data_IF_030694447844
#
_entry.id   IF_030694447844
#
_cell.length_a   1.000
_cell.length_b   1.000
_cell.length_c   1.000
_cell.angle_alpha   90.00
_cell.angle_beta   90.00
_cell.angle_gamma   90.00
#
_symmetry.space_group_name_H-M   'P 1'
#
loop_
_entity.id
_entity.type
_entity.pdbx_description
1 polymer ?
#
# COMPACT_ATOMS: atom_id res chain seq x y z
N UNK A 1 -6.05 -10.43 29.41
CA UNK A 1 -7.59 -10.43 29.90
C UNK A 1 -8.27 -11.60 29.34
N UNK A 2 -9.49 -11.97 29.94
CA UNK A 2 -10.17 -12.54 28.90
C UNK A 2 -11.65 -11.99 28.57
N UNK A 3 -12.18 -12.12 27.58
CA UNK A 3 -13.71 -11.51 27.21
C UNK A 3 -14.46 -12.53 26.63
N UNK A 4 -15.86 -11.81 27.20
CA UNK A 4 -16.88 -12.86 26.87
C UNK A 4 -17.37 -12.58 25.90
N UNK A 5 -18.18 -13.53 24.52
CA UNK A 5 -18.78 -12.91 23.62
C UNK A 5 -19.37 -11.32 23.51
N UNK A 6 -20.25 -11.39 24.59
CA UNK A 6 -20.82 -9.45 24.02
C UNK A 6 -19.70 -9.10 24.39
N UNK A 7 -18.88 -8.90 25.21
CA UNK A 7 -17.42 -7.80 24.91
C UNK A 7 -17.14 -8.03 23.69
N UNK A 8 -16.77 -9.07 23.13
CA UNK A 8 -16.13 -8.91 21.59
C UNK A 8 -16.94 -8.45 20.35
N UNK A 9 -18.36 -8.67 20.81
CA UNK A 9 -19.62 -8.45 19.43
C UNK A 9 -19.45 -6.25 19.79
N UNK A 10 -19.48 -5.52 21.22
CA UNK A 10 -19.36 -4.59 21.72
C UNK A 10 -17.97 -3.90 21.10
N UNK A 11 -17.35 -4.41 21.27
CA UNK A 11 -15.72 -4.14 20.72
C UNK A 11 -15.57 -4.22 18.91
N UNK A 12 -15.92 -5.24 18.19
CA UNK A 12 -16.23 -5.33 17.00
C UNK A 12 -17.30 -4.07 16.21
N UNK A 13 -18.69 -3.88 17.20
CA UNK A 13 -19.15 -2.64 16.76
C UNK A 13 -18.41 -1.12 16.79
N UNK A 14 -17.65 -1.23 18.11
CA UNK A 14 -17.18 -0.16 17.87
C UNK A 14 -15.85 0.14 16.90
N UNK A 15 -15.42 -0.78 17.00
CA UNK A 15 -14.21 -0.76 15.32
C UNK A 15 -14.77 -0.67 14.14
N UNK A 16 -16.17 -0.81 13.58
CA UNK A 16 -16.91 -0.73 12.88
C UNK A 16 -17.54 0.96 12.82
N UNK A 17 -16.67 1.70 13.49
CA UNK A 17 -17.52 2.98 14.07
C UNK A 17 -19.17 2.70 14.38
N UNK A 18 -19.95 1.80 14.78
CA UNK A 18 -21.27 1.84 14.49
C UNK A 18 -22.28 1.22 13.16
N UNK A 19 -21.65 1.27 12.22
CA UNK A 19 -21.64 0.76 10.62
C UNK A 19 -20.94 -0.49 10.30
N UNK A 20 -21.61 -1.68 10.40
CA UNK A 20 -21.28 -2.95 9.83
C UNK A 20 -21.09 -2.68 8.24
N UNK A 21 -22.12 -2.35 7.59
CA UNK A 21 -22.50 -2.18 6.13
C UNK A 21 -21.40 -1.28 5.64
N UNK A 22 -20.66 -0.58 5.87
CA UNK A 22 -19.79 -0.07 5.32
C UNK A 22 -18.67 -0.62 5.53
N UNK A 23 -18.18 -2.21 5.30
CA UNK A 23 -17.20 -2.71 5.79
C UNK A 23 -17.20 -3.53 5.58
N UNK A 24 -18.55 -4.08 4.53
CA UNK A 24 -18.77 -5.62 4.21
C UNK A 24 -17.87 -6.26 3.22
N UNK A 25 -17.32 -5.66 2.21
CA UNK A 25 -16.57 -5.78 1.34
C UNK A 25 -15.08 -6.18 2.36
N UNK A 26 -14.95 -6.05 2.75
CA UNK A 26 -13.59 -6.24 4.32
C UNK A 26 -13.93 -7.27 5.02
N UNK A 27 -15.10 -7.44 5.25
CA UNK A 27 -15.97 -8.41 6.11
C UNK A 27 -15.77 -9.80 5.48
N UNK A 28 -16.05 -9.57 4.30
CA UNK A 28 -16.77 -10.64 3.63
C UNK A 28 -15.11 -11.70 3.50
N UNK A 29 -13.87 -10.65 3.27
CA UNK A 29 -12.74 -11.30 3.08
C UNK A 29 -11.86 -11.68 4.65
N UNK A 30 -12.55 -11.10 5.61
CA UNK A 30 -12.33 -11.75 6.99
C UNK A 30 -11.35 -10.95 7.96
N UNK A 31 -11.65 -9.32 7.56
CA UNK A 31 -11.19 -8.04 8.25
C UNK A 31 -12.13 -6.80 8.56
N UNK A 32 -11.52 -6.08 8.97
CA UNK A 32 -11.80 -5.00 8.18
C UNK A 32 -10.20 -3.57 9.06
N UNK A 33 -10.81 -2.49 8.18
CA UNK A 33 -9.74 -1.59 8.73
C UNK A 33 -10.04 -0.36 9.33
N UNK A 34 -9.62 -0.05 11.01
CA UNK A 34 -10.02 0.98 11.69
C UNK A 34 -9.34 2.41 10.93
N UNK A 35 -10.50 3.64 11.44
CA UNK A 35 -10.17 4.76 10.97
C UNK A 35 -8.83 5.10 10.93
N UNK A 36 -7.73 4.95 12.11
CA UNK A 36 -6.64 4.76 12.19
C UNK A 36 -5.84 4.20 11.67
N UNK A 37 -5.96 2.67 10.27
CA UNK A 37 -5.12 2.18 9.66
C UNK A 37 -4.92 1.17 10.39
N UNK A 38 -5.85 0.52 11.70
CA UNK A 38 -5.24 -0.82 12.17
C UNK A 38 -5.80 -1.52 11.26
N UNK A 39 -4.98 -2.74 11.01
CA UNK A 39 -6.38 -4.25 10.77
C UNK A 39 -6.44 -4.67 11.60
N UNK A 40 -7.90 -5.51 11.69
CA UNK A 40 -8.44 -6.21 12.64
C UNK A 40 -8.86 -7.27 12.10
N UNK A 41 -8.01 -8.47 11.88
CA UNK A 41 -8.91 -9.69 11.75
C UNK A 41 -9.82 -10.29 12.64
N UNK A 42 -11.28 -10.82 11.62
CA UNK A 42 -12.49 -11.40 12.26
C UNK A 42 -12.61 -12.57 12.22
N UNK A 43 -12.74 -13.32 12.94
CA UNK A 43 -12.84 -15.00 13.14
C UNK A 43 -14.31 -14.93 13.82
N UNK A 44 -15.77 -15.35 13.00
CA UNK A 44 -16.62 -15.56 12.99
C UNK A 44 -17.20 -16.86 12.45
N UNK A 45 -18.43 -16.72 12.50
CA UNK A 45 -19.42 -17.29 11.55
C UNK A 45 -19.93 -16.40 10.40
N UNK A 46 -19.64 -17.13 9.03
CA UNK A 46 -20.24 -16.23 7.90
C UNK A 46 -21.35 -17.21 7.10
N UNK A 47 -21.92 -16.37 6.64
CA UNK A 47 -22.92 -16.25 5.91
C UNK A 47 -21.93 -17.05 4.48
N UNK A 48 -22.80 -17.90 3.67
CA UNK A 48 -22.22 -18.26 1.88
C UNK A 48 -23.74 -18.53 1.02
N UNK A 49 -23.50 -17.69 0.18
CA UNK A 49 -24.66 -17.70 -0.76
C UNK A 49 -23.60 -18.46 -2.27
N UNK A 50 -23.97 -18.99 -2.71
CA UNK A 50 -23.19 -20.03 -4.10
C UNK A 50 -21.62 -19.83 -4.17
N UNK A 51 -20.90 -20.06 -2.73
CA UNK A 51 -19.73 -20.72 -2.80
C UNK A 51 -18.92 -19.14 -2.06
N UNK A 52 -19.90 -17.67 -2.22
CA UNK A 52 -18.97 -16.46 -1.56
C UNK A 52 -19.61 -16.45 -0.57
N UNK A 53 -18.28 -15.75 0.25
CA UNK A 53 -18.80 -14.82 1.92
C UNK A 53 -19.76 -13.42 1.32
N UNK A 54 -20.98 -13.69 2.03
CA UNK A 54 -21.78 -12.32 1.82
C UNK A 54 -22.05 -11.54 3.29
N UNK A 55 -22.12 -12.07 4.45
CA UNK A 55 -22.16 -11.73 5.44
C UNK A 55 -21.55 -11.94 6.42
N UNK A 56 -21.33 -11.44 7.38
CA UNK A 56 -20.58 -11.90 9.13
C UNK A 56 -21.82 -12.09 9.78
N UNK A 57 -21.87 -13.16 10.03
CA UNK A 57 -23.22 -13.60 11.35
C UNK A 57 -23.02 -13.31 13.07
N UNK A 58 -21.77 -14.06 13.11
CA UNK A 58 -21.34 -14.13 14.68
C UNK A 58 -19.84 -13.91 14.75
N UNK A 59 -19.39 -13.27 15.41
CA UNK A 59 -18.32 -12.40 15.52
C UNK A 59 -17.56 -13.29 16.87
N UNK A 60 -16.01 -14.15 16.80
CA UNK A 60 -16.21 -15.19 17.95
C UNK A 60 -14.62 -14.69 18.62
N UNK A 61 -13.57 -13.70 17.40
CA UNK A 61 -12.31 -13.43 17.90
C UNK A 61 -11.94 -12.12 17.14
N UNK A 62 -11.21 -11.62 17.52
CA UNK A 62 -10.90 -10.11 16.70
C UNK A 62 -9.09 -10.67 17.16
N UNK A 63 -8.39 -10.50 15.57
CA UNK A 63 -6.70 -10.22 16.21
C UNK A 63 -6.63 -8.78 15.45
N UNK A 64 -5.82 -7.60 16.48
CA UNK A 64 -5.41 -6.37 16.21
C UNK A 64 -4.06 -6.08 15.58
N UNK A 65 -4.26 -6.18 14.28
CA UNK A 65 -2.42 -5.20 13.97
C UNK A 65 -2.83 -3.97 13.84
N UNK A 66 -1.67 -3.64 15.25
CA UNK A 66 -1.60 -2.23 15.21
C UNK A 66 -1.17 -1.75 14.32
N UNK A 67 -0.99 -0.52 13.37
CA UNK A 67 -0.28 -0.23 12.37
C UNK A 67 0.28 1.04 13.35
N UNK A 68 1.87 0.72 13.33
CA UNK A 68 3.05 1.92 13.55
C UNK A 68 3.62 2.32 12.72
N UNK A 69 3.38 4.21 12.78
CA UNK A 69 4.41 5.18 11.76
C UNK A 69 5.42 5.28 12.40
N UNK A 70 6.48 4.60 11.87
CA UNK A 70 8.22 4.73 11.49
C UNK A 70 8.31 5.43 11.12
N UNK A 71 9.12 6.47 11.25
CA UNK A 71 10.20 7.45 10.33
C UNK A 71 11.54 6.77 10.53
N UNK A 72 11.77 6.43 9.66
CA UNK A 72 13.28 6.51 9.84
C UNK A 72 14.59 7.52 8.55
N UNK A 73 15.66 7.89 9.48
CA UNK A 73 15.98 8.55 8.79
C UNK A 73 16.68 8.45 7.12
N UNK A 74 16.59 8.62 6.59
CA UNK A 74 16.92 8.16 5.08
C UNK A 74 18.92 8.04 4.96
N UNK A 75 19.22 7.44 3.96
CA UNK A 75 20.71 6.94 3.99
C UNK A 75 20.78 8.52 2.96
N UNK A 76 22.34 9.52 3.31
CA UNK A 76 22.37 10.35 2.44
C UNK A 76 22.55 10.57 1.21
N UNK A 77 23.07 9.02 0.43
CA UNK A 77 22.95 8.96 -0.59
C UNK A 77 21.26 8.71 -1.44
N UNK A 78 20.70 8.10 -0.57
CA UNK A 78 19.35 7.99 -1.26
C UNK A 78 18.68 9.61 -1.02
N UNK A 79 18.67 10.33 -0.30
CA UNK A 79 18.41 11.70 -0.24
C UNK A 79 18.60 12.51 -1.34
N UNK A 80 20.19 12.56 -1.23
CA UNK A 80 20.49 13.37 -2.76
C UNK A 80 20.10 12.55 -4.13
N UNK A 81 19.80 11.44 -4.19
CA UNK A 81 18.86 10.82 -5.06
C UNK A 81 17.55 11.53 -5.48
N UNK A 82 16.78 11.89 -4.68
CA UNK A 82 15.69 12.41 -4.77
C UNK A 82 15.50 13.89 -4.93
N UNK A 83 16.71 14.23 -4.65
CA UNK A 83 16.72 15.96 -5.17
C UNK A 83 16.47 15.69 -6.60
N UNK A 84 17.14 14.60 -7.61
CA UNK A 84 17.28 14.83 -8.87
C UNK A 84 15.73 13.71 -9.48
N UNK A 85 15.75 13.95 -11.04
CA UNK A 85 15.14 13.23 -11.73
C UNK A 85 15.84 11.72 -11.77
N UNK A 86 15.01 11.05 -11.00
CA UNK A 86 15.96 9.10 -10.71
C UNK A 86 15.20 8.02 -11.50
N UNK A 87 14.32 8.22 -12.37
CA UNK A 87 13.20 7.34 -13.12
C UNK A 87 12.56 6.14 -12.27
N UNK A 88 13.09 5.31 -12.09
CA UNK A 88 12.57 4.27 -11.33
C UNK A 88 13.44 3.26 -10.44
N UNK A 89 12.88 3.56 -8.90
CA UNK A 89 13.25 3.26 -7.92
C UNK A 89 12.60 1.55 -7.30
N UNK A 90 13.08 0.89 -7.03
CA UNK A 90 12.38 -0.20 -6.65
C UNK A 90 13.16 -0.72 -4.98
N UNK A 91 12.38 -0.95 -3.58
CA UNK A 91 13.18 -1.14 -2.99
C UNK A 91 12.48 -2.52 -2.41
N UNK A 92 13.61 -3.27 -2.29
CA UNK A 92 13.81 -4.65 -2.25
C UNK A 92 13.96 -5.50 -0.90
N UNK A 93 12.83 -6.28 -0.50
CA UNK A 93 13.18 -6.77 0.49
C UNK A 93 12.11 -7.97 0.77
N UNK A 94 12.76 -8.73 1.93
CA UNK A 94 11.38 -10.35 2.41
C UNK A 94 10.14 -9.54 2.94
N UNK A 95 9.65 -9.90 3.36
CA UNK A 95 8.18 -9.30 3.94
C UNK A 95 8.77 -9.25 5.56
N UNK A 96 8.01 -7.83 6.07
CA UNK A 96 8.70 -7.36 7.04
C UNK A 96 10.21 -6.80 7.40
N UNK A 97 10.74 -6.83 6.22
CA UNK A 97 12.12 -6.27 6.41
C UNK A 97 12.04 -4.83 6.24
N UNK A 98 10.79 -3.80 5.87
CA UNK A 98 10.65 -2.44 6.14
C UNK A 98 10.18 -1.94 5.35
N UNK A 99 10.05 -2.66 4.24
CA UNK A 99 10.15 -2.06 2.79
C UNK A 99 8.73 -0.53 2.59
N UNK A 100 7.50 -0.95 3.32
CA UNK A 100 6.26 0.11 3.33
C UNK A 100 6.84 1.08 4.71
N UNK A 101 7.99 0.95 5.37
CA UNK A 101 8.48 1.94 6.18
C UNK A 101 9.51 2.84 5.70
N UNK A 102 10.42 2.65 5.24
CA UNK A 102 10.99 3.12 3.78
C UNK A 102 10.60 3.78 3.24
N UNK A 103 9.37 3.02 1.72
CA UNK A 103 9.10 4.00 0.97
C UNK A 103 7.76 5.58 1.78
N UNK A 104 7.20 5.13 3.44
CA UNK A 104 6.86 6.54 3.79
C UNK A 104 8.07 7.11 4.12
N UNK A 105 9.19 6.88 4.27
CA UNK A 105 9.94 7.72 5.10
C UNK A 105 10.71 8.26 3.47
N UNK A 106 10.84 7.74 2.47
CA UNK A 106 10.97 8.36 0.72
C UNK A 106 9.89 9.50 0.73
N UNK A 107 8.74 9.13 1.08
CA UNK A 107 7.77 9.76 0.43
C UNK A 107 7.25 11.48 0.72
N UNK A 108 7.86 11.41 2.06
CA UNK A 108 8.22 12.44 2.95
C UNK A 108 8.73 13.95 2.28
N UNK A 109 10.50 13.90 1.83
CA UNK A 109 10.75 14.26 1.87
C UNK A 109 10.70 14.51 0.15
N UNK A 110 9.92 14.48 -0.74
CA UNK A 110 9.43 14.43 -2.12
C UNK A 110 8.58 15.64 -1.80
N UNK A 111 7.51 15.19 -1.11
CA UNK A 111 6.30 16.37 -0.45
C UNK A 111 6.83 17.53 0.12
N UNK A 112 7.35 17.49 0.65
CA UNK A 112 8.40 18.66 1.55
C UNK A 112 9.15 19.58 0.07
N UNK A 113 9.69 18.66 -0.50
CA UNK A 113 10.62 19.67 -2.13
C UNK A 113 9.09 20.16 -2.95
N UNK A 114 8.11 19.91 -2.40
CA UNK A 114 7.05 20.48 -3.40
C UNK A 114 6.87 19.81 -4.80
N UNK A 115 7.29 18.01 -4.91
CA UNK A 115 7.07 17.02 -6.02
C UNK A 115 5.92 16.88 -5.70
N UNK A 116 4.82 16.66 -6.69
CA UNK A 116 3.18 15.97 -6.73
C UNK A 116 3.70 14.46 -6.88
N UNK A 117 3.40 13.60 -5.54
CA UNK A 117 3.69 12.06 -5.39
C UNK A 117 1.57 11.65 -5.24
N UNK A 118 1.80 10.74 -6.32
CA UNK A 118 0.95 9.92 -6.44
C UNK A 118 0.97 8.68 -5.71
N UNK A 119 0.40 8.58 -4.43
CA UNK A 119 0.74 7.06 -3.87
C UNK A 119 -0.58 6.15 -4.08
N UNK A 120 -0.44 5.39 -4.53
CA UNK A 120 -1.04 3.94 -5.35
C UNK A 120 -0.57 3.13 -4.02
N UNK A 121 -2.03 2.98 -3.22
CA UNK A 121 -2.18 2.65 -1.41
C UNK A 121 -3.30 1.85 -1.51
N UNK A 122 -3.76 0.66 -2.23
CA UNK A 122 -4.90 -0.07 -2.18
C UNK A 122 -5.55 -0.54 -0.37
N UNK A 123 -4.27 -0.81 0.09
CA UNK A 123 -5.02 -1.42 1.04
C UNK A 123 -4.56 -0.26 2.70
N UNK A 124 -4.08 0.80 2.31
CA UNK A 124 -4.36 1.93 3.33
C UNK A 124 -3.30 1.71 4.32
N UNK A 125 -2.07 1.06 3.71
CA UNK A 125 -0.75 0.57 4.58
C UNK A 125 -0.10 1.50 4.61
N UNK A 126 0.20 2.59 3.35
CA UNK A 126 1.70 3.17 3.19
C UNK A 126 1.35 4.30 4.43
N UNK A 127 -0.37 4.86 4.18
CA UNK A 127 -0.59 6.47 4.67
C UNK A 127 -2.19 6.26 5.30
N UNK A 128 -2.48 5.79 6.80
CA UNK A 128 -3.57 6.10 6.96
C UNK A 128 -4.58 6.67 7.31
N UNK A 129 -5.65 7.22 7.43
CA UNK A 129 -6.56 8.03 6.93
C UNK A 129 -6.46 9.18 7.69
N UNK A 130 -5.76 8.82 8.99
CA UNK A 130 -5.68 10.08 10.02
C UNK A 130 -4.60 10.48 10.54
N UNK A 131 -3.42 10.16 9.77
CA UNK A 131 -2.36 11.20 10.04
C UNK A 131 -2.30 12.02 9.76
N UNK A 132 -1.06 12.90 10.02
CA UNK A 132 -0.40 14.02 9.47
C UNK A 132 0.32 14.03 8.03
N UNK A 133 -0.31 13.41 7.13
CA UNK A 133 -0.17 13.41 5.65
C UNK A 133 0.24 14.66 5.37
N UNK A 134 1.95 14.27 5.37
CA UNK A 134 2.05 15.32 3.96
C UNK A 134 1.71 15.34 2.47
N UNK A 135 1.70 16.84 1.54
CA UNK A 135 0.29 16.97 0.92
C UNK A 135 0.65 16.09 -0.69
N UNK A 136 0.64 14.52 0.06
CA UNK A 136 0.76 13.71 -1.29
C UNK A 136 -0.67 13.56 -1.29
N UNK A 137 -1.29 12.83 -3.25
CA UNK A 137 -2.34 12.83 -3.16
C UNK A 137 -2.71 11.08 -3.38
N UNK A 138 -3.63 10.25 -2.62
CA UNK A 138 -3.45 8.62 -2.18
C UNK A 138 -5.01 8.39 -3.26
N UNK A 139 -4.34 7.24 -3.91
CA UNK A 139 -5.73 6.89 -4.65
C UNK A 139 -5.52 5.34 -4.39
N UNK A 140 -6.86 4.54 -4.05
CA UNK A 140 -6.79 3.24 -3.10
C UNK A 140 -8.02 3.04 -3.74
N UNK A 141 -8.35 1.37 -3.78
CA UNK A 141 -9.49 0.28 -4.30
C UNK A 141 -9.60 0.49 -6.21
N UNK A 142 -10.43 -0.66 -6.53
CA UNK A 142 -9.99 -0.64 -8.09
C UNK A 142 -8.84 -1.68 -8.68
N UNK A 143 -7.74 -2.39 -7.64
CA UNK A 143 -6.72 -2.51 -8.67
C UNK A 143 -5.74 -1.37 -9.02
N UNK A 144 -4.59 -1.71 -8.69
CA UNK A 144 -3.38 -0.77 -8.83
C UNK A 144 -2.58 -0.24 -9.93
N UNK A 145 -3.01 -1.45 -11.07
CA UNK A 145 -2.82 -0.66 -12.42
C UNK A 145 -3.43 0.48 -12.66
N UNK A 146 -5.13 0.15 -12.52
CA UNK A 146 -6.18 1.10 -13.06
C UNK A 146 -5.80 2.51 -12.01
N UNK A 147 -5.29 2.44 -10.66
CA UNK A 147 -5.30 3.55 -10.01
C UNK A 147 -3.96 4.35 -10.31
N UNK A 148 -3.10 3.57 -11.14
CA UNK A 148 -1.90 4.07 -11.74
C UNK A 148 -2.19 5.13 -12.84
N UNK A 149 -3.13 4.65 -13.74
CA UNK A 149 -3.38 5.69 -14.94
C UNK A 149 -4.66 6.54 -14.59
N UNK A 150 -5.46 6.33 -13.06
CA UNK A 150 -6.20 7.42 -12.82
C UNK A 150 -5.21 8.21 -12.43
N UNK A 151 -4.33 8.52 -11.57
CA UNK A 151 -3.32 9.13 -11.13
C UNK A 151 -2.76 10.01 -12.29
N UNK A 152 -2.22 9.60 -13.55
CA UNK A 152 -1.72 10.00 -14.51
C UNK A 152 -2.33 10.83 -15.56
N UNK A 153 -4.01 10.51 -15.47
CA UNK A 153 -4.68 10.97 -16.37
C UNK A 153 -5.46 12.50 -15.63
N UNK A 154 -5.30 12.35 -14.16
CA UNK A 154 -6.21 13.32 -13.36
C UNK A 154 -5.69 13.58 -12.03
N UNK A 155 -4.06 13.76 -11.72
CA UNK A 155 -3.09 14.17 -11.37
C UNK A 155 -1.89 14.80 -11.84
N UNK A 156 -1.88 14.35 -12.77
CA UNK A 156 -0.24 15.04 -13.33
C UNK A 156 0.83 15.02 -12.48
N UNK A 157 0.97 13.44 -12.01
CA UNK A 157 1.87 13.85 -10.63
C UNK A 157 3.28 13.78 -11.52
N UNK A 158 4.32 14.12 -10.81
CA UNK A 158 5.94 14.22 -11.20
C UNK A 158 6.25 12.39 -10.50
N UNK A 159 6.01 12.03 -9.49
CA UNK A 159 6.36 10.53 -8.44
C UNK A 159 4.89 9.82 -8.98
N UNK A 160 5.09 8.46 -8.64
CA UNK A 160 4.42 7.62 -8.52
C UNK A 160 5.19 6.70 -7.29
N UNK A 161 4.34 6.98 -6.15
CA UNK A 161 4.64 5.63 -5.29
C UNK A 161 4.08 4.85 -4.63
N UNK A 162 4.04 3.94 -4.90
CA UNK A 162 3.15 2.03 -5.00
C UNK A 162 3.65 1.12 -4.35
N UNK A 163 3.32 0.80 -3.62
CA UNK A 163 3.25 -0.18 -2.43
C UNK A 163 3.06 -1.59 -2.94
N UNK A 164 4.31 -2.11 -3.20
CA UNK A 164 4.33 -3.83 -3.79
C UNK A 164 3.82 -3.77 -5.24
N UNK A 165 5.55 -4.12 -6.17
CA UNK A 165 4.48 -4.32 -7.70
C UNK A 165 4.78 -5.98 -7.78
N UNK A 166 3.17 -6.19 -8.12
CA UNK A 166 2.91 -7.29 -8.51
C UNK A 166 2.61 -7.88 -9.21
N UNK A 167 2.08 -7.70 -10.31
CA UNK A 167 2.03 -7.89 -11.42
C UNK A 167 2.64 -6.99 -12.98
N UNK A 168 2.64 -7.74 -14.67
CA UNK A 168 2.59 -7.55 -15.04
C UNK A 168 1.97 -5.95 -15.83
N UNK A 169 1.21 -6.26 -15.24
CA UNK A 169 -0.35 -4.78 -15.40
C UNK A 169 -0.12 -3.53 -14.93
N UNK A 170 0.45 -4.10 -13.67
CA UNK A 170 1.34 -2.47 -13.22
C UNK A 170 2.39 -2.16 -13.64
N UNK A 171 3.36 -2.85 -14.17
CA UNK A 171 4.51 -2.53 -14.69
C UNK A 171 4.40 -1.75 -16.39
N UNK A 172 3.61 -2.03 -16.77
CA UNK A 172 2.83 -1.69 -18.21
C UNK A 172 2.30 -0.21 -17.80
N UNK A 173 1.21 -0.35 -16.92
CA UNK A 173 0.75 1.47 -15.91
C UNK A 173 1.46 2.42 -15.94
N UNK A 174 2.85 1.93 -14.89
CA UNK A 174 4.10 2.67 -14.72
C UNK A 174 4.85 2.46 -15.62
N UNK A 175 4.43 2.49 -17.02
CA UNK A 175 5.34 2.40 -18.17
C UNK A 175 4.92 4.00 -19.47
N UNK A 176 3.64 4.19 -19.35
CA UNK A 176 2.85 4.50 -19.50
C UNK A 176 3.17 6.17 -18.91
N UNK A 177 3.38 6.28 -17.22
CA UNK A 177 3.91 6.98 -16.69
C UNK A 177 5.57 7.62 -17.31
N UNK A 178 6.15 6.80 -17.35
CA UNK A 178 7.84 6.84 -17.75
C UNK A 178 7.56 7.56 -19.01
N UNK A 179 7.29 6.94 -20.20
CA UNK A 179 7.48 8.05 -21.36
C UNK A 179 6.60 8.92 -21.20
N UNK A 180 5.75 9.73 -20.23
CA UNK A 180 5.74 10.98 -19.85
C UNK A 180 6.46 11.27 -18.79
N UNK A 181 7.37 11.28 -18.77
CA UNK A 181 8.54 11.86 -17.22
C UNK A 181 8.07 11.57 -16.27
N UNK A 182 6.99 10.78 -15.89
CA UNK A 182 6.86 10.57 -14.25
C UNK A 182 7.92 9.82 -13.94
N UNK A 183 8.58 10.13 -12.51
CA UNK A 183 8.89 8.85 -11.82
C UNK A 183 8.71 7.79 -11.03
N UNK A 184 9.08 6.84 -10.83
CA UNK A 184 8.42 5.85 -10.21
C UNK A 184 9.00 5.23 -9.08
N UNK A 185 8.97 5.25 -7.79
CA UNK A 185 9.32 4.38 -6.33
C UNK A 185 8.13 3.13 -6.31
N UNK A 186 8.51 1.52 -6.11
CA UNK A 186 8.09 0.57 -5.66
C UNK A 186 8.76 -0.01 -4.96
N UNK A 187 8.04 -0.90 -4.63
CA UNK A 187 8.60 -2.07 -3.45
C UNK A 187 8.33 -3.54 -4.20
N UNK A 188 9.09 -4.25 -4.02
CA UNK A 188 9.12 -5.91 -4.81
C UNK A 188 9.65 -6.58 -3.28
N UNK A 189 8.59 -8.05 -3.09
CA UNK A 189 9.18 -8.88 -1.90
C UNK A 189 10.16 -9.80 -3.39
N UNK A 190 11.57 -9.87 -2.87
CA UNK A 190 12.52 -10.72 -2.95
C UNK A 190 13.33 -10.80 -1.89
N UNK A 191 14.67 -11.97 -1.60
CA UNK A 191 15.03 -11.80 -0.40
C UNK A 191 16.43 -11.47 -1.18
N UNK A 192 16.79 -11.20 -2.20
CA UNK A 192 18.13 -10.77 -2.44
C UNK A 192 17.60 -9.65 -4.16
N UNK A 193 18.79 -8.77 -4.71
CA UNK A 193 18.34 -7.89 -5.79
C UNK A 193 18.55 -8.65 -6.99
N UNK A 194 19.64 -9.63 -6.91
CA UNK A 194 19.58 -11.11 -7.82
C UNK A 194 18.02 -11.81 -7.96
N UNK A 195 17.38 -12.26 -6.94
CA UNK A 195 16.46 -12.38 -6.73
C UNK A 195 15.01 -11.56 -7.38
N UNK A 196 15.09 -10.35 -7.07
CA UNK A 196 14.30 -9.35 -7.79
C UNK A 196 14.42 -9.12 -9.28
N UNK A 197 15.89 -8.93 -9.91
CA UNK A 197 15.66 -8.99 -11.16
C UNK A 197 15.52 -10.32 -12.17
N UNK A 198 15.12 -11.49 -11.28
CA UNK A 198 14.54 -12.77 -12.23
C UNK A 198 13.28 -12.55 -12.22
N UNK A 199 12.12 -11.64 -11.56
CA UNK A 199 10.91 -11.55 -11.70
C UNK A 199 10.49 -11.31 -13.10
N UNK A 200 9.44 -11.14 -13.38
CA UNK A 200 9.10 -11.06 -14.55
C UNK A 200 8.86 -9.42 -14.39
N UNK A 201 7.78 -9.27 -13.81
CA UNK A 201 7.83 -7.47 -13.65
C UNK A 201 8.84 -6.72 -13.73
N UNK A 202 10.25 -7.35 -13.00
CA UNK A 202 11.08 -6.45 -12.71
C UNK A 202 11.99 -6.44 -13.75
N UNK A 203 12.38 -7.69 -14.66
CA UNK A 203 12.70 -7.86 -15.64
C UNK A 203 12.21 -6.90 -16.86
N UNK A 204 10.70 -6.50 -17.34
CA UNK A 204 10.02 -5.95 -17.94
C UNK A 204 10.77 -4.56 -17.94
N UNK A 205 10.57 -4.06 -16.45
CA UNK A 205 11.26 -2.07 -16.31
C UNK A 205 12.67 -2.16 -16.66
N UNK A 206 13.40 -3.73 -16.60
CA UNK A 206 14.94 -3.17 -17.26
C UNK A 206 15.07 -3.12 -18.26
N UNK A 207 14.44 -4.10 -19.09
CA UNK A 207 14.41 -4.05 -20.44
C UNK A 207 13.93 -2.85 -21.09
N UNK A 208 12.78 -1.94 -20.28
CA UNK A 208 12.36 -1.00 -20.88
C UNK A 208 13.86 0.46 -20.59
N UNK A 209 14.67 0.05 -19.49
CA UNK A 209 15.31 1.06 -19.38
C UNK A 209 14.79 1.92 -17.73
N UNK A 210 13.66 1.36 -17.20
CA UNK A 210 13.10 2.56 -16.60
C UNK A 210 13.70 2.15 -15.06
N UNK A 211 13.99 1.27 -14.88
CA UNK A 211 15.14 0.92 -13.61
C UNK A 211 16.40 1.47 -13.29
N UNK A 212 16.55 1.76 -12.74
CA UNK A 212 18.02 2.85 -12.14
C UNK A 212 18.43 2.15 -10.78
N UNK A 213 17.63 2.12 -9.69
CA UNK A 213 18.01 1.99 -8.22
C UNK A 213 17.29 0.87 -7.94
N UNK A 214 18.02 -0.17 -7.34
CA UNK A 214 17.81 -1.17 -6.25
C UNK A 214 18.24 -0.79 -5.09
N UNK A 215 17.28 -0.53 -4.06
CA UNK A 215 17.54 -0.31 -2.57
C UNK A 215 17.18 -1.25 -1.63
#
# INVERSE_FOLDING_TARGET
>A
IRLNALQIEEIFHTLCNGSVQTHERELAEGYLTTAVGNRVGVAGQFVQREGQCIALQKVTSLNLRIARSCVIPLPPALDKLLEQHFTGLLVVGEPGSGKTTLLRTIARPLAERQRLVAVIDERGELFPPEGPLPPLERIGGGGKARAVQMALRTLAPQVILLDELGSLEETMALEQGFFSGVDFIASVHAASAEEAVRRPQVKALQQQGMLRVLV
#
